data_IF_151159102803
#
_entry.id   IF_151159102803
#
_cell.length_a   1.000
_cell.length_b   1.000
_cell.length_c   1.000
_cell.angle_alpha   90.00
_cell.angle_beta   90.00
_cell.angle_gamma   90.00
#
_symmetry.space_group_name_H-M   'P 1'
#
loop_
_entity.id
_entity.type
_entity.pdbx_description
1 polymer ?
#
# COMPACT_ATOMS: atom_id res chain seq x y z
N UNK A 1 -12.03 13.09 5.17
CA UNK A 1 -11.85 14.06 5.47
C UNK A 1 -10.18 13.73 4.80
N UNK A 2 -9.05 15.16 5.00
CA UNK A 2 -7.85 14.80 5.33
C UNK A 2 -7.04 15.20 6.66
N UNK A 3 -5.91 14.35 6.70
CA UNK A 3 -5.42 14.27 7.53
C UNK A 3 -3.77 13.81 7.90
N UNK A 4 -2.80 14.56 8.10
CA UNK A 4 -1.16 14.67 8.20
C UNK A 4 -0.81 13.94 9.61
N UNK A 5 0.14 13.03 9.25
CA UNK A 5 0.79 12.68 10.28
C UNK A 5 2.43 12.27 9.67
N UNK A 6 2.75 13.13 11.62
CA UNK A 6 4.01 12.79 11.11
C UNK A 6 4.75 11.53 12.09
N UNK A 7 5.11 10.99 11.05
CA UNK A 7 6.02 10.00 10.90
C UNK A 7 7.56 9.89 10.38
N UNK A 8 8.49 9.50 11.68
CA UNK A 8 10.28 9.55 10.85
C UNK A 8 10.50 10.81 10.94
N UNK A 9 10.01 11.97 10.82
CA UNK A 9 10.53 13.03 10.36
C UNK A 9 9.44 13.24 8.84
N UNK A 10 8.50 12.83 8.75
CA UNK A 10 8.02 12.98 7.23
C UNK A 10 6.71 12.80 6.98
N UNK A 11 6.25 14.31 6.93
CA UNK A 11 4.70 14.04 6.69
C UNK A 11 3.45 13.46 5.76
N UNK A 12 2.85 12.64 6.41
CA UNK A 12 2.30 11.71 5.16
C UNK A 12 1.00 12.12 5.74
N UNK A 13 0.26 12.63 4.22
CA UNK A 13 -0.97 12.71 3.83
C UNK A 13 -1.91 11.60 3.82
N UNK A 14 -2.89 11.40 4.41
CA UNK A 14 -4.12 10.27 4.87
C UNK A 14 -4.82 10.68 4.55
N UNK A 15 -6.03 10.50 3.55
CA UNK A 15 -7.60 10.66 3.78
C UNK A 15 -8.52 9.83 4.30
N UNK A 16 -9.42 10.28 5.05
CA UNK A 16 -10.13 9.28 6.05
C UNK A 16 -11.72 9.80 5.44
N UNK A 17 -12.42 8.54 5.48
CA UNK A 17 -14.28 8.64 4.73
C UNK A 17 -14.08 6.71 5.53
N UNK A 18 -15.05 7.10 5.94
CA UNK A 18 -16.01 5.77 6.55
C UNK A 18 -15.97 4.40 5.42
N UNK A 19 -15.24 3.85 5.94
CA UNK A 19 -15.06 2.49 5.09
C UNK A 19 -14.24 2.32 3.62
N UNK A 20 -12.96 3.71 3.81
CA UNK A 20 -11.77 3.89 2.73
C UNK A 20 -11.33 4.80 3.58
N UNK A 21 -9.94 4.63 3.25
CA UNK A 21 -8.57 5.08 3.67
C UNK A 21 -8.08 5.74 2.38
N UNK A 22 -7.52 6.76 2.13
CA UNK A 22 -6.98 7.42 1.20
C UNK A 22 -4.73 7.59 1.30
N UNK A 23 -4.43 6.85 0.89
CA UNK A 23 -2.72 6.95 1.00
C UNK A 23 -2.06 7.74 0.25
N UNK A 24 -1.70 9.25 0.55
CA UNK A 24 -1.03 9.61 -0.54
C UNK A 24 0.42 9.09 -0.96
N UNK A 25 0.49 8.92 -2.16
CA UNK A 25 1.94 8.41 -2.62
C UNK A 25 3.23 9.52 -3.30
N UNK A 26 3.25 10.78 -2.53
CA UNK A 26 4.11 11.58 -2.33
C UNK A 26 5.28 11.35 -1.53
N UNK A 27 6.04 12.35 -2.31
CA UNK A 27 7.85 12.23 -1.96
C UNK A 27 7.98 11.92 -0.55
N UNK A 28 7.15 12.50 0.74
CA UNK A 28 7.12 12.06 1.78
C UNK A 28 6.92 10.87 2.23
N UNK A 29 6.08 10.12 1.67
CA UNK A 29 5.90 8.54 1.86
C UNK A 29 6.89 7.66 1.27
N UNK A 30 7.35 8.23 0.51
CA UNK A 30 8.72 7.74 -0.11
C UNK A 30 10.00 7.81 0.32
N UNK A 31 10.07 9.17 1.04
CA UNK A 31 11.40 8.88 2.11
C UNK A 31 10.99 8.61 3.28
N UNK A 32 9.65 8.52 3.70
CA UNK A 32 9.37 7.80 5.35
C UNK A 32 9.42 6.10 4.30
N UNK A 33 9.15 5.45 3.46
CA UNK A 33 9.76 4.30 3.21
C UNK A 33 10.85 3.87 3.23
N UNK A 34 11.63 4.51 2.40
CA UNK A 34 13.29 4.02 1.99
C UNK A 34 14.24 3.47 3.00
N UNK A 35 14.31 2.56 2.76
CA UNK A 35 15.65 1.54 3.79
C UNK A 35 14.93 0.49 4.53
N UNK A 36 13.77 0.86 5.33
CA UNK A 36 12.55 0.70 6.28
C UNK A 36 11.23 0.09 5.67
N UNK A 37 11.17 0.08 4.58
CA UNK A 37 9.20 0.16 4.29
C UNK A 37 8.66 -1.26 5.05
N UNK A 38 9.15 -2.54 5.11
CA UNK A 38 8.50 -3.53 5.86
C UNK A 38 8.19 -2.80 7.80
N UNK A 39 8.85 -1.95 8.45
CA UNK A 39 8.52 -1.86 9.28
C UNK A 39 7.59 -0.52 9.42
N UNK A 40 7.87 0.60 8.09
CA UNK A 40 7.27 1.73 8.41
C UNK A 40 6.01 1.62 7.76
N UNK A 41 5.65 0.39 6.95
CA UNK A 41 4.26 0.09 6.52
C UNK A 41 3.08 -0.27 7.53
N UNK A 42 4.10 -1.29 8.49
CA UNK A 42 3.03 -1.72 9.55
C UNK A 42 3.16 -0.29 10.54
N UNK A 43 4.12 0.36 10.98
CA UNK A 43 3.95 1.72 11.58
C UNK A 43 2.84 2.73 11.17
N UNK A 44 2.33 2.95 9.93
CA UNK A 44 1.54 3.70 8.96
C UNK A 44 0.09 3.04 9.23
N UNK A 45 -0.03 1.79 9.10
CA UNK A 45 -1.17 1.34 8.81
C UNK A 45 -1.90 1.01 10.12
N UNK A 46 -0.55 0.68 11.60
CA UNK A 46 -1.24 1.10 12.75
C UNK A 46 -2.14 2.35 13.07
N UNK A 47 -0.94 3.60 13.10
CA UNK A 47 -1.58 4.34 13.17
C UNK A 47 -2.54 5.22 12.05
N UNK A 48 -2.88 4.71 10.95
CA UNK A 48 -4.18 5.27 10.07
C UNK A 48 -5.51 4.50 10.94
N UNK A 49 -4.96 2.94 11.29
CA UNK A 49 -6.28 2.19 12.05
C UNK A 49 -7.23 2.97 12.94
N UNK A 50 -5.95 3.21 14.29
CA UNK A 50 -6.04 3.86 15.02
C UNK A 50 -6.85 4.86 14.76
N UNK A 51 -6.42 5.99 14.19
CA UNK A 51 -6.85 7.65 13.88
C UNK A 51 -8.93 7.15 13.32
N UNK A 52 -8.57 6.36 12.42
CA UNK A 52 -9.91 5.96 12.06
C UNK A 52 -11.04 5.48 13.14
N UNK A 53 -10.39 4.14 13.83
CA UNK A 53 -11.51 4.09 14.99
C UNK A 53 -11.64 5.34 16.04
N UNK A 54 -10.89 6.67 15.61
CA UNK A 54 -10.77 7.17 16.61
C UNK A 54 -11.95 8.45 16.50
N UNK A 55 -11.91 8.11 14.77
CA UNK A 55 -12.88 9.38 14.11
C UNK A 55 -14.05 9.03 14.26
N UNK A 56 -14.14 7.23 13.76
CA UNK A 56 -15.47 6.90 13.18
C UNK A 56 -16.20 6.18 14.67
N UNK A 57 -15.65 6.12 15.48
CA UNK A 57 -15.98 5.03 17.16
C UNK A 57 -16.59 3.58 15.91
N UNK A 58 -15.28 3.52 14.84
CA UNK A 58 -15.70 1.73 14.47
C UNK A 58 -14.25 1.25 13.98
N UNK A 59 -14.00 -0.21 14.11
CA UNK A 59 -12.72 -0.19 13.48
C UNK A 59 -12.86 -0.52 12.04
N UNK A 60 -11.78 -0.31 11.13
CA UNK A 60 -12.19 -0.43 9.53
C UNK A 60 -11.57 -1.80 9.42
N UNK A 61 -12.49 -2.10 8.77
CA UNK A 61 -12.60 -3.54 8.24
C UNK A 61 -11.98 -4.12 7.63
N UNK A 62 -10.63 -4.10 7.81
CA UNK A 62 -9.57 -4.00 6.76
C UNK A 62 -8.28 -5.31 7.00
N UNK A 63 -7.85 -5.95 6.77
CA UNK A 63 -6.95 -6.50 7.97
C UNK A 63 -5.54 -5.53 7.54
N UNK A 64 -4.63 -5.86 8.55
CA UNK A 64 -3.23 -4.99 8.55
C UNK A 64 -2.41 -5.58 7.70
N UNK A 65 -2.32 -6.68 6.89
CA UNK A 65 -2.00 -7.40 5.84
C UNK A 65 -2.72 -6.87 4.45
N UNK A 66 -3.79 -7.16 4.46
CA UNK A 66 -4.66 -6.59 3.18
C UNK A 66 -4.14 -4.96 2.91
N UNK A 67 -4.39 -4.39 3.67
CA UNK A 67 -3.92 -2.70 3.64
C UNK A 67 -2.42 -2.55 3.34
N UNK A 68 -1.65 -3.20 4.37
CA UNK A 68 -0.12 -2.96 3.49
C UNK A 68 0.23 -3.51 1.97
N UNK A 69 -0.04 -4.93 1.54
CA UNK A 69 0.07 -5.17 0.23
C UNK A 69 -1.00 -4.57 -0.43
N UNK A 70 -2.03 -3.53 -0.22
CA UNK A 70 -2.32 -2.61 -1.06
C UNK A 70 -1.55 -1.57 -1.45
N UNK A 71 -1.54 -1.00 -0.08
CA UNK A 71 -0.70 0.23 -0.45
C UNK A 71 0.75 -0.07 -0.65
N UNK A 72 1.61 -1.17 -0.69
CA UNK A 72 2.68 -1.30 -1.04
C UNK A 72 3.05 -1.67 -2.55
N UNK A 73 1.43 -2.82 -3.32
CA UNK A 73 1.61 -2.85 -4.62
C UNK A 73 0.97 -1.81 -5.37
N UNK A 74 0.64 -0.53 -5.10
CA UNK A 74 0.23 0.84 -5.67
C UNK A 74 1.37 1.77 -5.41
N UNK A 75 2.25 1.83 -4.03
CA UNK A 75 3.25 2.66 -4.62
C UNK A 75 4.39 2.01 -5.14
N UNK A 76 4.28 0.82 -4.77
CA UNK A 76 5.81 0.17 -6.25
C UNK A 76 5.60 -0.65 -6.92
N UNK A 77 4.34 0.02 -7.54
CA UNK A 77 3.98 -1.04 -8.65
C UNK A 77 4.39 -1.20 -10.03
N UNK A 78 5.48 -0.15 -10.54
CA UNK A 78 6.53 -0.24 -11.23
C UNK A 78 7.48 -1.64 -10.94
N UNK A 79 7.95 -1.57 -10.00
CA UNK A 79 9.41 -2.69 -9.79
C UNK A 79 8.14 -3.71 -9.62
N UNK A 80 7.25 -3.93 -8.67
CA UNK A 80 6.80 -4.81 -8.60
C UNK A 80 6.51 -5.59 -10.04
N UNK A 81 5.55 -4.94 -10.89
CA UNK A 81 5.33 -5.34 -11.99
C UNK A 81 6.35 -6.12 -12.83
N UNK A 82 7.83 -5.47 -12.54
CA UNK A 82 9.16 -6.11 -13.32
C UNK A 82 9.07 -7.45 -12.93
N UNK A 83 9.49 -7.25 -11.29
CA UNK A 83 9.48 -8.57 -10.52
C UNK A 83 8.51 -9.76 -10.78
N UNK A 84 7.31 -9.32 -10.98
CA UNK A 84 6.45 -10.06 -11.06
C UNK A 84 6.33 -11.05 -12.43
N UNK A 85 6.97 -10.29 -13.68
CA UNK A 85 6.47 -10.45 -15.18
C UNK A 85 7.72 -11.54 -15.26
N UNK A 86 8.54 -11.50 -14.32
CA UNK A 86 10.23 -12.60 -14.21
C UNK A 86 9.72 -13.46 -13.14
N UNK A 87 8.88 -13.41 -12.23
CA UNK A 87 8.91 -14.59 -11.44
C UNK A 87 7.77 -15.21 -11.58
N UNK A 88 6.19 -15.13 -11.99
CA UNK A 88 4.97 -15.33 -11.95
C UNK A 88 4.73 -16.02 -13.41
N UNK A 89 4.57 -16.95 -13.86
CA UNK A 89 4.12 -17.66 -15.34
C UNK A 89 2.45 -18.50 -14.98
N UNK A 90 1.74 -17.83 -13.72
CA UNK A 90 0.84 -18.29 -13.50
C UNK A 90 -0.62 -17.30 -14.47
N UNK A 91 -0.77 -17.67 -15.94
CA UNK A 91 -2.04 -17.05 -16.63
C UNK A 91 -3.27 -16.11 -16.19
N UNK A 92 -2.99 -17.13 -15.36
CA UNK A 92 -5.32 -16.89 -14.59
C UNK A 92 -4.79 -15.65 -13.44
N UNK A 93 -4.31 -15.22 -12.52
CA UNK A 93 -4.05 -13.92 -11.85
C UNK A 93 -3.63 -12.77 -12.48
N UNK A 94 -2.62 -13.34 -13.22
CA UNK A 94 -1.77 -12.22 -14.30
C UNK A 94 -2.66 -10.93 -14.94
N UNK A 95 -3.66 -10.96 -15.64
CA UNK A 95 -5.05 -10.10 -15.91
C UNK A 95 -5.63 -9.19 -14.93
N UNK A 96 -5.62 -9.98 -13.53
CA UNK A 96 -6.08 -9.06 -12.49
C UNK A 96 -4.90 -8.24 -12.01
N UNK A 97 -4.30 -8.97 -11.70
CA UNK A 97 -3.08 -7.99 -10.95
C UNK A 97 -2.08 -7.53 -11.80
N UNK A 98 -1.96 -7.81 -13.47
CA UNK A 98 -1.58 -6.30 -13.86
C UNK A 98 -2.64 -5.40 -14.13
N UNK A 99 -4.01 -5.33 -14.01
CA UNK A 99 -4.95 -4.02 -14.15
C UNK A 99 -4.70 -3.47 -12.33
N UNK A 100 -4.59 -3.79 -11.87
CA UNK A 100 -3.91 -3.38 -10.10
C UNK A 100 -2.64 -2.70 -9.87
N UNK A 101 -1.71 -3.31 -10.60
CA UNK A 101 -0.32 -2.83 -10.86
C UNK A 101 -0.43 -1.34 -11.57
N UNK A 102 -1.43 -0.94 -11.48
CA UNK A 102 -0.97 0.91 -12.02
C UNK A 102 -0.61 1.84 -11.07
N UNK A 103 0.30 2.67 -11.42
CA UNK A 103 0.99 3.20 -10.44
C UNK A 103 -0.74 4.96 -9.91
N UNK A 104 -0.62 4.80 -8.97
CA UNK A 104 -1.79 5.40 -7.95
C UNK A 104 -1.10 6.74 -7.36
N UNK A 105 -0.99 8.15 -7.85
CA UNK A 105 -0.80 9.07 -6.88
C UNK A 105 -1.71 8.89 -5.69
N UNK A 106 -2.76 8.21 -5.15
CA UNK A 106 -3.72 8.69 -4.21
C UNK A 106 -4.09 6.97 -4.11
N UNK A 107 -3.67 6.66 -2.92
CA UNK A 107 -4.34 4.94 -3.06
C UNK A 107 -5.34 4.78 -1.68
N UNK A 108 -6.96 4.41 -2.74
CA UNK A 108 -7.78 3.94 -2.16
C UNK A 108 -8.21 2.57 -1.61
N UNK A 109 -7.97 2.33 -0.34
CA UNK A 109 -8.35 0.88 0.11
C UNK A 109 -9.77 1.38 0.96
N UNK A 110 -10.83 0.56 0.43
CA UNK A 110 -11.59 0.25 0.87
C UNK A 110 -12.60 -1.01 0.95
N UNK A 111 -13.39 -0.87 2.52
CA UNK A 111 -14.37 -2.21 2.70
C UNK A 111 -14.84 -3.18 1.57
N UNK A 112 -14.84 -4.05 1.99
CA UNK A 112 -15.58 -5.48 1.00
C UNK A 112 -16.55 -4.73 0.23
N UNK A 113 -17.43 -4.18 0.75
CA UNK A 113 -18.53 -2.72 0.07
C UNK A 113 -18.18 -1.96 -0.43
N UNK A 114 -17.26 -1.72 -0.61
CA UNK A 114 -16.76 -0.13 -0.97
C UNK A 114 -15.18 -0.39 -2.02
N UNK A 115 -14.84 -1.76 -2.42
CA UNK A 115 -13.59 -2.02 -3.03
C UNK A 115 -14.00 -3.45 -3.52
N UNK A 116 -14.62 -3.21 -4.80
CA UNK A 116 -15.06 -4.57 -5.62
C UNK A 116 -13.87 -6.17 -5.55
N UNK A 117 -12.33 -5.34 -5.50
CA UNK A 117 -11.11 -6.04 -5.64
C UNK A 117 -10.74 -6.29 -4.28
N UNK A 118 -11.53 -6.39 -2.98
CA UNK A 118 -10.67 -6.43 -1.72
C UNK A 118 -10.23 -7.73 -1.52
N UNK A 119 -11.34 -8.62 -2.24
CA UNK A 119 -10.96 -10.08 -1.87
C UNK A 119 -9.49 -10.45 -2.53
N UNK A 120 -9.10 -9.79 -4.01
CA UNK A 120 -7.73 -9.85 -4.27
C UNK A 120 -6.25 -9.65 -3.15
N UNK A 121 -6.67 -8.02 -2.76
CA UNK A 121 -5.51 -7.66 -1.44
C UNK A 121 -5.67 -8.90 -0.40
N UNK A 122 -6.94 -9.27 -0.62
CA UNK A 122 -6.96 -10.00 1.17
C UNK A 122 -6.07 -11.76 0.29
N UNK A 123 -6.15 -11.97 -0.63
CA UNK A 123 -5.37 -12.95 -1.10
C UNK A 123 -3.88 -12.68 -1.04
N UNK A 124 -3.54 -11.86 -1.70
CA UNK A 124 -2.40 -11.03 -1.71
C UNK A 124 -1.49 -11.60 -0.51
N UNK A 125 -2.51 -10.47 0.60
CA UNK A 125 -2.05 -10.71 2.32
C UNK A 125 -1.57 -11.63 2.58
N UNK A 126 -1.83 -13.17 2.26
CA UNK A 126 -1.10 -14.59 2.53
C UNK A 126 0.12 -14.76 1.84
N UNK A 127 0.80 -13.64 1.14
CA UNK A 127 2.11 -13.80 0.26
C UNK A 127 2.90 -12.45 0.95
N UNK A 128 2.76 -12.11 1.50
CA UNK A 128 2.81 -10.43 1.81
C UNK A 128 4.02 -10.43 1.99
N UNK A 129 4.78 -11.78 2.95
CA UNK A 129 6.42 -11.75 2.59
C UNK A 129 7.07 -11.99 1.49
N UNK A 130 6.40 -12.26 0.72
CA UNK A 130 7.05 -11.98 -1.02
C UNK A 130 6.87 -10.67 -1.42
N UNK A 131 6.21 -10.04 -1.52
CA UNK A 131 6.51 -8.85 -1.52
C UNK A 131 6.89 -7.94 -1.07
N UNK A 132 7.36 -8.09 0.16
CA UNK A 132 8.67 -7.30 1.13
C UNK A 132 9.62 -7.70 1.11
N UNK A 133 9.84 -9.25 0.74
CA UNK A 133 11.67 -9.58 -0.05
C UNK A 133 11.86 -9.27 -1.15
N UNK A 134 10.62 -8.81 -2.00
CA UNK A 134 11.59 -8.59 -3.45
C UNK A 134 11.90 -6.69 -3.31
N UNK A 135 10.61 -5.85 -2.00
CA UNK A 135 10.91 -4.62 -2.26
C UNK A 135 12.70 -4.28 -1.90
N UNK A 136 12.91 -2.92 -3.30
CA UNK A 136 14.46 -2.66 -3.03
C UNK A 136 15.06 -2.20 -1.42
N UNK A 137 15.84 -2.53 -1.23
CA UNK A 137 16.71 -2.00 0.25
C UNK A 137 16.53 -0.37 -0.06
N UNK A 138 16.69 -0.13 -0.98
CA UNK A 138 16.75 1.46 -1.68
C UNK A 138 16.18 1.87 -2.42
N UNK A 139 15.16 2.85 -1.87
CA UNK A 139 14.25 3.45 -2.95
C UNK A 139 15.24 3.98 -4.06
N UNK A 140 16.41 4.46 -3.49
CA UNK A 140 17.19 5.72 -4.34
C UNK A 140 17.83 4.99 -5.77
N UNK A 141 18.59 3.70 -5.48
CA UNK A 141 19.07 2.74 -6.67
C UNK A 141 18.05 2.30 -7.13
N UNK A 142 16.91 2.10 -6.91
CA UNK A 142 16.18 1.33 -7.67
C UNK A 142 15.64 2.00 -9.32
N UNK A 143 16.12 3.13 -9.63
CA UNK A 143 15.85 3.53 -10.89
C UNK A 143 14.54 4.05 -11.06
N UNK A 144 14.17 4.08 -9.98
CA UNK A 144 12.06 4.40 -9.73
C UNK A 144 11.73 5.98 -10.00
N UNK A 145 13.20 6.59 -9.86
CA UNK A 145 12.96 7.95 -10.33
C UNK A 145 12.48 8.49 -11.71
N UNK A 146 11.49 8.09 -11.95
CA UNK A 146 10.76 8.95 -13.22
C UNK A 146 11.27 10.17 -13.06
N UNK A 147 11.56 11.50 -13.81
CA UNK A 147 11.75 12.73 -13.79
C UNK A 147 10.22 13.46 -13.53
#
# INVERSE_FOLDING_TARGET
MDKTYILEDCNIKVGLEEGIIRVYGDKELWRFLDGKAHERFVQLVKTIKSDYLNEFNKPLAISDDSLIVEVLVHIYCDYIGLKFNRAFKFRLLNNIVKKLLKRAEVVDCGEKDKDTNRWVWDALARFKWIFIKILPNNLKESNLKLN
#
